data_IF_185804214287
#
_entry.id   IF_185804214287
#
_cell.length_a   1.000
_cell.length_b   1.000
_cell.length_c   1.000
_cell.angle_alpha   90.00
_cell.angle_beta   90.00
_cell.angle_gamma   90.00
#
_symmetry.space_group_name_H-M   'P 1'
#
loop_
_entity.id
_entity.type
_entity.pdbx_description
1 polymer ?
#
# COMPACT_ATOMS: atom_id res chain seq x y z
N UNK A 1 42.23 -51.91 -7.74
CA UNK A 1 42.98 -50.83 -8.27
C UNK A 1 42.46 -50.36 -8.87
N UNK A 2 41.29 -49.36 -9.03
CA UNK A 2 40.52 -48.69 -9.78
C UNK A 2 39.94 -47.31 -9.15
N UNK A 3 40.86 -46.47 -9.42
CA UNK A 3 40.36 -45.20 -9.40
C UNK A 3 39.48 -44.46 -10.05
N UNK A 4 38.60 -43.94 -9.39
CA UNK A 4 37.47 -42.79 -10.08
C UNK A 4 38.36 -41.32 -9.86
N UNK A 5 37.99 -40.94 -10.71
CA UNK A 5 38.39 -39.18 -10.85
C UNK A 5 37.36 -38.39 -10.58
N UNK A 6 38.05 -37.72 -9.77
CA UNK A 6 36.47 -36.15 -9.72
C UNK A 6 36.35 -35.08 -10.76
N UNK A 7 35.53 -35.06 -10.87
CA UNK A 7 35.06 -33.40 -12.02
C UNK A 7 34.62 -32.77 -10.97
N UNK A 8 35.59 -31.93 -10.70
CA UNK A 8 35.44 -29.88 -10.22
C UNK A 8 34.53 -29.52 -11.13
N UNK A 9 33.19 -28.94 -10.28
CA UNK A 9 32.78 -28.02 -10.69
C UNK A 9 33.19 -26.79 -11.01
N UNK A 10 33.16 -25.66 -12.35
CA UNK A 10 33.69 -24.55 -12.29
C UNK A 10 32.61 -23.77 -11.67
N UNK A 11 33.19 -22.74 -10.86
CA UNK A 11 32.76 -21.35 -10.78
C UNK A 11 32.80 -20.58 -11.62
N UNK A 12 31.66 -20.35 -12.91
CA UNK A 12 32.04 -18.90 -13.70
C UNK A 12 31.18 -17.92 -12.84
N UNK A 13 32.39 -17.27 -12.38
CA UNK A 13 32.29 -15.40 -11.77
C UNK A 13 31.47 -14.84 -12.40
N UNK A 14 30.75 -14.02 -11.79
CA UNK A 14 29.55 -12.83 -11.91
C UNK A 14 30.29 -11.94 -11.49
N UNK A 15 30.78 -10.84 -12.35
CA UNK A 15 31.16 -9.85 -12.33
C UNK A 15 30.80 -8.98 -12.68
N UNK A 16 29.62 -8.03 -11.35
CA UNK A 16 28.40 -6.69 -11.98
C UNK A 16 29.74 -5.83 -11.85
N UNK A 17 29.48 -4.43 -12.31
CA UNK A 17 30.29 -3.19 -12.25
C UNK A 17 29.73 -2.61 -11.24
N UNK A 18 30.49 -2.34 -10.12
CA UNK A 18 30.90 -1.34 -9.13
C UNK A 18 30.12 -0.12 -9.41
N UNK A 19 29.20 0.33 -9.83
CA UNK A 19 28.63 1.98 -9.90
C UNK A 19 28.48 2.56 -8.30
N UNK A 20 29.76 3.75 -8.21
CA UNK A 20 29.61 3.91 -7.23
C UNK A 20 28.25 5.01 -6.31
N UNK A 21 27.51 4.06 -5.14
CA UNK A 21 26.55 4.97 -4.69
C UNK A 21 26.94 5.74 -3.78
N UNK A 22 26.81 7.02 -3.82
CA UNK A 22 27.04 8.22 -3.28
C UNK A 22 25.64 8.14 -2.58
N UNK A 23 25.80 8.16 -0.81
CA UNK A 23 24.63 8.29 -0.18
C UNK A 23 24.07 9.91 0.11
N UNK A 24 23.07 10.31 -0.21
CA UNK A 24 22.17 11.19 -0.23
C UNK A 24 21.68 11.69 1.07
N UNK A 25 22.90 12.24 1.45
CA UNK A 25 22.71 13.20 3.09
C UNK A 25 21.60 14.03 3.10
N UNK A 26 20.38 13.37 4.03
CA UNK A 26 19.46 13.70 4.60
C UNK A 26 20.11 15.57 4.89
N UNK A 27 19.73 16.52 4.06
CA UNK A 27 20.05 17.79 4.82
C UNK A 27 18.17 18.07 5.63
N UNK A 28 18.07 18.00 6.86
CA UNK A 28 16.87 18.49 7.39
C UNK A 28 16.80 20.41 7.49
N UNK A 29 16.53 20.53 6.48
CA UNK A 29 15.94 22.37 6.54
C UNK A 29 14.60 22.33 6.81
N UNK A 30 14.44 22.94 7.85
CA UNK A 30 13.21 23.10 8.52
C UNK A 30 12.23 24.67 7.84
N UNK A 31 11.79 24.11 6.83
CA UNK A 31 10.84 25.61 6.22
C UNK A 31 10.43 26.52 7.45
N UNK A 32 11.07 27.04 8.26
CA UNK A 32 10.33 28.68 8.53
C UNK A 32 9.28 29.31 7.21
N UNK A 33 8.23 29.61 7.29
CA UNK A 33 7.28 29.86 6.78
C UNK A 33 7.74 31.59 7.04
N UNK A 34 8.37 32.24 6.17
CA UNK A 34 8.29 33.33 6.18
C UNK A 34 7.55 34.35 4.72
N UNK A 35 6.67 34.95 5.45
CA UNK A 35 5.41 35.52 4.19
C UNK A 35 5.97 36.48 3.10
N UNK A 36 5.69 35.80 1.72
CA UNK A 36 6.08 36.72 0.54
C UNK A 36 5.65 37.94 0.62
N UNK A 37 6.67 39.37 0.46
CA UNK A 37 6.25 40.45 0.21
C UNK A 37 5.29 40.37 -1.56
N UNK A 38 4.37 41.41 -1.01
CA UNK A 38 3.34 41.78 -2.51
C UNK A 38 4.50 42.47 -3.30
N UNK A 39 4.40 42.00 -4.67
CA UNK A 39 4.83 42.20 -5.82
C UNK A 39 3.29 42.22 -7.17
N UNK A 40 2.95 43.25 -7.41
CA UNK A 40 2.28 43.81 -7.77
C UNK A 40 2.04 43.38 -9.31
N UNK A 41 2.29 42.71 -10.32
CA UNK A 41 2.15 41.73 -11.13
C UNK A 41 0.62 41.09 -11.95
N UNK A 42 -0.28 41.23 -12.18
CA UNK A 42 -1.38 40.81 -12.80
C UNK A 42 -0.75 39.77 -13.88
N UNK A 43 -1.09 38.13 -13.08
CA UNK A 43 -1.18 37.32 -14.07
C UNK A 43 -2.29 36.92 -14.69
N UNK A 44 -2.04 36.62 -16.31
CA UNK A 44 -2.94 36.29 -16.87
C UNK A 44 -2.99 34.77 -16.63
N UNK A 45 -4.14 34.78 -16.10
CA UNK A 45 -4.47 33.44 -15.89
C UNK A 45 -6.00 33.32 -16.92
N UNK A 46 -5.24 31.97 -17.70
CA UNK A 46 -6.09 30.90 -18.56
C UNK A 46 -7.54 30.84 -17.77
N UNK A 47 -8.20 30.82 -18.12
CA UNK A 47 -9.62 30.31 -17.18
C UNK A 47 -9.22 28.56 -16.48
N UNK A 48 -9.41 28.66 -15.35
CA UNK A 48 -9.45 27.76 -14.51
C UNK A 48 -10.24 26.03 -15.65
N UNK A 49 -9.46 24.91 -15.66
CA UNK A 49 -10.49 23.95 -16.21
C UNK A 49 -11.52 23.73 -15.06
N UNK A 50 -12.76 22.69 -15.89
CA UNK A 50 -13.39 22.58 -14.84
C UNK A 50 -13.99 21.20 -14.88
N UNK A 51 -14.12 20.40 -13.74
CA UNK A 51 -14.24 19.18 -13.75
C UNK A 51 -15.93 18.90 -13.12
N UNK A 52 -16.48 18.32 -13.86
CA UNK A 52 -18.56 17.65 -13.19
C UNK A 52 -18.01 16.81 -12.52
N UNK A 53 -18.97 16.63 -11.49
CA UNK A 53 -19.85 15.22 -10.93
C UNK A 53 -21.05 15.57 -10.62
N UNK A 54 -21.49 14.47 -9.71
CA UNK A 54 -22.67 14.87 -9.63
C UNK A 54 -23.06 15.06 -8.11
N UNK A 55 -24.27 16.19 -7.90
CA UNK A 55 -24.43 16.64 -6.78
C UNK A 55 -25.21 15.84 -5.64
N UNK A 56 -26.17 15.76 -4.73
CA UNK A 56 -26.65 15.53 -3.72
C UNK A 56 -25.62 14.63 -2.93
N UNK A 57 -26.61 13.46 -2.33
CA UNK A 57 -25.42 12.00 -1.79
C UNK A 57 -24.09 11.69 -2.57
N UNK A 58 -22.63 12.03 -1.63
CA UNK A 58 -21.67 11.37 -2.58
C UNK A 58 -20.98 10.63 -1.90
N UNK A 59 -19.99 9.81 -2.20
CA UNK A 59 -19.62 8.87 -2.05
C UNK A 59 -17.64 9.01 -1.81
N UNK A 60 -17.49 7.86 -1.87
CA UNK A 60 -15.79 7.88 -1.69
C UNK A 60 -15.12 8.15 -3.13
N UNK A 61 -15.47 6.99 -4.00
CA UNK A 61 -14.75 7.35 -5.58
C UNK A 61 -15.01 8.52 -6.44
N UNK A 62 -16.01 9.62 -5.93
CA UNK A 62 -15.77 10.52 -6.54
C UNK A 62 -15.46 11.85 -5.89
N UNK A 63 -15.65 11.78 -5.09
CA UNK A 63 -14.66 12.54 -4.16
C UNK A 63 -13.02 12.33 -4.23
N UNK A 64 -12.69 10.95 -3.89
CA UNK A 64 -11.65 11.09 -4.35
C UNK A 64 -10.74 11.03 -5.89
N UNK A 65 -11.57 10.90 -6.96
CA UNK A 65 -11.64 11.41 -8.44
C UNK A 65 -11.58 12.86 -8.14
N UNK A 66 -12.16 13.24 -7.79
CA UNK A 66 -11.97 14.97 -8.29
C UNK A 66 -10.99 15.51 -7.52
N UNK A 67 -10.57 14.49 -6.48
CA UNK A 67 -9.27 15.42 -5.44
C UNK A 67 -7.91 14.99 -6.34
N UNK A 68 -8.09 13.36 -6.81
CA UNK A 68 -6.83 13.25 -7.81
C UNK A 68 -6.61 13.62 -9.32
N UNK A 69 -7.99 14.01 -10.11
CA UNK A 69 -7.27 14.32 -11.29
C UNK A 69 -7.27 16.09 -11.23
N UNK A 70 -7.12 16.86 -9.79
CA UNK A 70 -6.46 18.08 -9.76
C UNK A 70 -5.00 18.03 -9.60
N UNK A 71 -4.80 16.79 -9.25
CA UNK A 71 -3.45 16.89 -8.92
C UNK A 71 -2.44 16.38 -9.94
N UNK A 72 -2.98 16.53 -11.37
CA UNK A 72 -2.80 16.17 -12.89
C UNK A 72 -2.20 17.35 -13.44
N UNK A 73 -1.54 17.60 -14.15
CA UNK A 73 -1.17 18.74 -15.06
C UNK A 73 -2.31 19.12 -16.06
N UNK A 74 -2.92 18.65 -16.74
CA UNK A 74 -3.92 18.52 -17.73
C UNK A 74 -5.04 19.25 -16.61
N UNK A 75 -5.38 18.90 -15.31
CA UNK A 75 -6.94 19.68 -14.68
C UNK A 75 -6.17 20.43 -13.50
N UNK A 76 -4.89 20.90 -13.15
CA UNK A 76 -4.32 20.94 -12.39
C UNK A 76 -5.39 22.30 -11.68
N UNK A 77 -5.51 22.18 -10.06
CA UNK A 77 -6.23 23.25 -9.71
C UNK A 77 -7.57 23.72 -10.39
N UNK A 78 -8.15 22.37 -11.19
CA UNK A 78 -9.62 23.13 -11.75
C UNK A 78 -10.75 23.05 -10.57
N UNK A 79 -11.61 23.77 -10.91
CA UNK A 79 -12.96 23.84 -10.33
C UNK A 79 -13.86 22.60 -10.24
N UNK A 80 -14.64 22.36 -9.30
CA UNK A 80 -15.56 20.78 -9.11
C UNK A 80 -16.79 22.07 -9.24
N UNK A 81 -17.19 21.45 -10.94
CA UNK A 81 -18.14 21.80 -10.58
C UNK A 81 -19.71 20.57 -10.25
N UNK A 82 -20.68 20.83 -9.36
CA UNK A 82 -21.56 19.20 -8.80
C UNK A 82 -22.66 19.59 -9.57
N UNK A 83 -23.41 18.67 -10.21
CA UNK A 83 -24.61 18.79 -11.24
C UNK A 83 -24.67 17.49 -11.83
N UNK A 84 -26.14 17.35 -11.94
CA UNK A 84 -26.76 16.26 -12.82
C UNK A 84 -27.31 17.02 -14.14
N UNK A 85 -27.03 18.00 -14.40
CA UNK A 85 -28.08 18.49 -16.15
C UNK A 85 -26.81 18.37 -16.96
N UNK A 86 -27.16 17.42 -18.10
CA UNK A 86 -26.84 17.07 -19.33
C UNK A 86 -26.04 18.24 -20.04
N UNK A 87 -26.61 19.30 -20.15
CA UNK A 87 -25.99 20.64 -20.74
C UNK A 87 -25.34 21.16 -19.82
N UNK A 88 -24.92 21.32 -18.68
CA UNK A 88 -23.36 21.83 -18.21
C UNK A 88 -22.65 21.01 -18.40
N UNK A 89 -22.93 19.47 -18.17
CA UNK A 89 -21.55 18.61 -18.09
C UNK A 89 -21.24 18.43 -19.32
N UNK A 90 -21.99 18.74 -20.69
CA UNK A 90 -21.84 18.53 -22.08
C UNK A 90 -20.14 19.99 -22.51
N UNK A 91 -20.56 21.06 -21.34
CA UNK A 91 -19.14 22.31 -21.47
C UNK A 91 -18.03 22.09 -20.49
N UNK A 92 -18.01 20.74 -19.76
CA UNK A 92 -17.14 21.04 -18.76
C UNK A 92 -15.44 20.42 -19.46
N UNK A 93 -14.52 20.28 -19.16
CA UNK A 93 -13.24 19.94 -19.39
C UNK A 93 -13.16 18.44 -19.18
N UNK A 94 -13.95 17.62 -18.09
CA UNK A 94 -14.26 16.43 -17.42
C UNK A 94 -14.58 16.18 -16.71
N UNK A 95 -15.42 15.22 -17.03
CA UNK A 95 -16.73 14.58 -16.19
C UNK A 95 -16.18 13.15 -15.29
N UNK A 96 -16.87 13.15 -13.87
CA UNK A 96 -16.88 12.13 -13.72
C UNK A 96 -18.23 11.76 -13.03
N UNK A 97 -18.35 9.92 -12.15
CA UNK A 97 -19.00 9.42 -12.19
C UNK A 97 -20.49 10.07 -12.03
N UNK A 98 -20.51 10.55 -13.23
CA UNK A 98 -22.37 10.91 -14.15
C UNK A 98 -22.23 11.63 -15.55
N UNK A 99 -23.20 11.18 -16.37
CA UNK A 99 -22.98 11.39 -17.69
C UNK A 99 -23.35 9.99 -18.31
N UNK A 100 -23.03 9.29 -17.16
CA UNK A 100 -23.21 7.49 -17.96
C UNK A 100 -22.35 7.62 -19.15
N UNK A 101 -21.03 7.91 -18.84
CA UNK A 101 -20.25 7.30 -20.64
C UNK A 101 -18.90 7.52 -20.03
N UNK A 102 -18.01 6.64 -20.39
CA UNK A 102 -16.88 6.05 -20.28
C UNK A 102 -15.90 6.01 -21.50
N UNK A 103 -15.53 7.29 -21.53
CA UNK A 103 -14.21 8.02 -22.97
C UNK A 103 -13.21 8.46 -22.65
N UNK A 104 -12.16 8.27 -22.31
CA UNK A 104 -11.06 8.81 -21.77
C UNK A 104 -10.51 9.68 -22.29
N UNK A 105 -10.72 9.41 -24.23
CA UNK A 105 -9.94 10.59 -25.09
C UNK A 105 -11.00 11.68 -25.10
N UNK A 106 -12.03 12.16 -24.38
CA UNK A 106 -12.95 13.36 -23.80
C UNK A 106 -12.80 13.51 -21.97
N UNK A 107 -12.54 12.71 -21.77
CA UNK A 107 -12.36 12.87 -20.48
C UNK A 107 -13.57 12.32 -19.32
N UNK A 108 -14.25 11.46 -20.02
CA UNK A 108 -15.34 10.92 -19.00
C UNK A 108 -14.82 9.80 -18.61
N UNK A 109 -15.62 9.78 -17.22
CA UNK A 109 -15.00 8.73 -16.28
C UNK A 109 -16.20 8.25 -15.59
N UNK A 110 -17.02 8.11 -16.19
CA UNK A 110 -18.49 7.16 -15.62
C UNK A 110 -18.51 5.47 -15.82
N UNK A 111 -19.09 5.15 -14.65
CA UNK A 111 -18.60 3.57 -14.72
C UNK A 111 -20.61 3.07 -14.35
N UNK A 112 -21.45 4.05 -14.88
CA UNK A 112 -22.95 3.58 -14.31
C UNK A 112 -23.65 2.58 -15.53
N UNK A 113 -23.51 2.92 -16.73
CA UNK A 113 -23.84 2.51 -17.60
C UNK A 113 -23.63 1.01 -17.88
N UNK A 114 -24.95 0.77 -18.69
CA UNK A 114 -25.38 -0.89 -18.38
C UNK A 114 -24.36 -1.69 -19.69
N UNK A 115 -23.94 -2.59 -19.28
CA UNK A 115 -22.91 -3.15 -19.52
C UNK A 115 -21.06 -2.68 -19.10
N UNK A 116 -20.91 -1.85 -18.07
CA UNK A 116 -19.71 -1.25 -17.90
C UNK A 116 -18.79 -2.56 -17.13
N UNK A 117 -17.87 -2.72 -18.27
CA UNK A 117 -16.65 -4.41 -17.07
C UNK A 117 -15.48 -4.31 -17.02
N UNK A 118 -14.94 -2.35 -17.62
CA UNK A 118 -13.78 -2.16 -17.43
C UNK A 118 -13.19 -2.38 -15.87
N UNK A 119 -12.01 -3.00 -15.99
CA UNK A 119 -10.90 -3.59 -14.99
C UNK A 119 -9.83 -2.99 -15.08
N UNK A 120 -9.27 -2.24 -14.00
CA UNK A 120 -7.65 -2.20 -13.96
C UNK A 120 -6.59 -2.54 -14.95
N UNK A 121 -7.01 -3.83 -15.05
CA UNK A 121 -5.70 -4.97 -16.26
C UNK A 121 -4.86 -5.85 -15.04
N UNK A 122 -3.43 -5.92 -15.46
CA UNK A 122 -2.54 -5.88 -14.85
C UNK A 122 -2.96 -7.57 -13.88
N UNK A 123 -3.99 -8.06 -13.95
CA UNK A 123 -3.76 -9.14 -13.07
C UNK A 123 -5.67 -9.27 -12.06
N UNK A 124 -5.86 -7.84 -11.94
CA UNK A 124 -6.96 -7.33 -11.39
C UNK A 124 -7.87 -7.78 -12.13
N UNK A 125 -9.18 -8.08 -11.44
CA UNK A 125 -10.14 -8.19 -12.05
C UNK A 125 -11.98 -7.70 -11.61
N UNK A 126 -11.46 -6.65 -9.98
CA UNK A 126 -12.38 -5.86 -9.77
C UNK A 126 -12.82 -4.96 -11.21
N UNK A 127 -14.50 -4.41 -11.12
CA UNK A 127 -14.89 -3.54 -12.12
C UNK A 127 -14.51 -1.86 -11.08
N UNK A 128 -14.38 -1.07 -11.88
CA UNK A 128 -13.56 0.37 -11.50
C UNK A 128 -14.68 0.74 -11.28
N UNK A 129 -14.76 2.14 -10.61
CA UNK A 129 -15.49 2.62 -10.37
C UNK A 129 -14.54 4.57 -11.09
N UNK A 130 -15.43 5.79 -10.45
CA UNK A 130 -14.75 7.15 -11.25
C UNK A 130 -13.63 7.34 -10.87
N UNK A 131 -13.40 6.85 -9.51
CA UNK A 131 -12.09 6.86 -8.84
C UNK A 131 -11.06 5.75 -9.70
N UNK A 132 -11.41 4.49 -9.53
CA UNK A 132 -10.35 3.85 -10.37
C UNK A 132 -10.49 4.02 -11.59
N UNK A 133 -10.99 4.89 -12.41
CA UNK A 133 -10.64 5.30 -13.99
C UNK A 133 -9.85 6.10 -14.32
N UNK A 134 -9.75 7.03 -13.03
CA UNK A 134 -8.84 8.44 -13.11
C UNK A 134 -7.65 7.89 -12.90
N UNK A 135 -7.43 7.17 -11.76
CA UNK A 135 -6.32 6.28 -11.20
C UNK A 135 -5.56 5.76 -12.42
N UNK A 136 -6.55 4.75 -13.30
CA UNK A 136 -5.62 4.20 -14.55
C UNK A 136 -5.18 4.82 -15.84
N UNK A 137 -6.09 5.98 -16.13
CA UNK A 137 -5.17 6.97 -16.62
C UNK A 137 -4.55 8.06 -16.84
N UNK A 138 -4.18 8.41 -14.87
CA UNK A 138 -3.45 9.15 -14.36
C UNK A 138 -2.78 8.87 -13.10
N UNK A 139 -2.81 7.92 -12.64
CA UNK A 139 -2.08 7.55 -11.63
C UNK A 139 -0.67 6.95 -11.50
N UNK A 140 -0.54 6.78 -13.12
CA UNK A 140 1.27 7.54 -12.78
C UNK A 140 2.16 8.34 -12.94
N UNK A 141 1.48 9.28 -13.40
CA UNK A 141 2.04 10.63 -13.77
C UNK A 141 1.65 11.57 -12.29
N UNK A 142 0.94 10.95 -11.06
CA UNK A 142 0.78 11.16 -9.70
C UNK A 142 2.32 10.91 -9.60
N UNK A 143 2.09 8.99 -9.12
CA UNK A 143 2.83 8.44 -8.49
C UNK A 143 4.85 9.13 -8.96
N UNK A 144 4.96 8.91 -10.41
CA UNK A 144 6.04 10.12 -11.25
C UNK A 144 6.37 10.89 -10.93
N UNK A 145 4.97 12.16 -10.69
CA UNK A 145 5.27 13.50 -9.47
C UNK A 145 6.36 12.90 -7.90
N UNK A 146 5.42 12.48 -7.26
CA UNK A 146 5.94 12.31 -6.07
C UNK A 146 7.29 11.52 -5.87
N UNK A 147 7.85 10.79 -6.95
CA UNK A 147 8.91 9.97 -7.19
C UNK A 147 10.36 11.02 -7.71
N UNK A 148 9.82 12.17 -8.59
CA UNK A 148 10.41 12.53 -9.32
C UNK A 148 11.12 11.99 -10.85
N UNK A 149 10.31 11.16 -10.71
CA UNK A 149 11.19 10.44 -12.34
C UNK A 149 9.95 10.51 -13.21
N UNK A 150 10.69 9.72 -14.40
CA UNK A 150 9.53 9.81 -15.71
C UNK A 150 8.34 8.48 -15.63
N UNK A 151 7.06 8.70 -15.83
CA UNK A 151 5.84 7.45 -16.23
C UNK A 151 6.61 6.27 -16.34
N UNK A 152 7.05 6.20 -17.64
CA UNK A 152 7.89 4.91 -17.66
C UNK A 152 8.70 4.33 -16.57
N UNK A 153 9.06 5.03 -15.82
CA UNK A 153 10.05 4.29 -14.71
C UNK A 153 9.52 3.08 -14.32
N UNK A 154 10.06 2.09 -13.99
CA UNK A 154 9.98 0.42 -13.46
C UNK A 154 9.57 0.87 -11.94
N UNK A 155 10.01 1.43 -11.21
CA UNK A 155 9.28 1.86 -9.95
C UNK A 155 8.02 2.51 -9.69
N UNK A 156 7.84 3.19 -10.84
CA UNK A 156 6.53 4.21 -11.25
C UNK A 156 5.33 3.17 -11.57
N UNK A 157 5.68 2.06 -12.47
CA UNK A 157 4.56 1.00 -12.63
C UNK A 157 4.80 0.01 -11.54
N UNK A 158 5.80 -0.51 -10.52
CA UNK A 158 5.52 -0.91 -9.32
C UNK A 158 5.07 -0.29 -8.54
N UNK A 159 4.87 1.04 -7.99
CA UNK A 159 3.95 1.85 -7.21
C UNK A 159 2.65 1.36 -7.93
N UNK A 160 2.27 2.15 -8.92
CA UNK A 160 1.52 1.80 -9.79
C UNK A 160 0.43 1.02 -8.80
N UNK A 161 1.03 -0.20 -9.48
CA UNK A 161 0.27 -1.89 -8.90
C UNK A 161 0.13 -1.91 -7.49
N UNK A 162 1.45 -1.80 -7.25
CA UNK A 162 0.98 -1.83 -5.27
C UNK A 162 0.48 -0.56 -4.81
N UNK A 163 0.17 0.81 -5.06
CA UNK A 163 -1.31 1.14 -4.40
C UNK A 163 -2.28 0.87 -4.94
N UNK A 164 -2.85 0.64 -6.15
CA UNK A 164 -4.07 0.16 -6.46
C UNK A 164 -4.46 -0.97 -5.93
N UNK A 165 -3.36 -2.25 -5.25
CA UNK A 165 -3.62 -3.40 -5.01
C UNK A 165 -4.13 -2.91 -3.29
N UNK A 166 -3.00 -1.94 -2.80
CA UNK A 166 -3.26 -1.71 -1.28
C UNK A 166 -4.62 -0.34 -0.77
N UNK A 167 -5.00 0.54 -1.64
CA UNK A 167 -5.34 1.19 -1.51
C UNK A 167 -6.77 1.51 -2.49
N UNK A 168 -6.68 1.28 -4.18
CA UNK A 168 -7.45 1.96 -5.04
C UNK A 168 -8.69 0.90 -5.26
N UNK A 169 -8.11 -0.47 -5.03
CA UNK A 169 -9.03 -1.41 -5.47
C UNK A 169 -10.57 -1.78 -4.22
N UNK A 170 -9.78 -1.34 -3.13
CA UNK A 170 -11.12 -1.34 -2.42
C UNK A 170 -12.10 -0.27 -2.46
N UNK A 171 -11.80 0.77 -3.43
CA UNK A 171 -12.73 2.02 -2.94
C UNK A 171 -13.46 1.54 -4.50
N UNK A 172 -13.16 0.75 -5.57
CA UNK A 172 -13.79 0.50 -6.49
C UNK A 172 -14.34 -0.74 -6.23
N UNK A 173 -14.75 -1.80 -5.43
CA UNK A 173 -15.21 -2.64 -5.18
C UNK A 173 -16.23 -2.54 -4.24
N UNK A 174 -15.73 -1.67 -3.55
CA UNK A 174 -17.27 -0.84 -2.17
C UNK A 174 -17.95 -0.03 -3.30
N UNK A 175 -17.65 0.63 -3.99
CA UNK A 175 -18.70 1.49 -5.04
C UNK A 175 -19.47 0.47 -5.78
N UNK A 176 -18.52 -0.46 -6.67
CA UNK A 176 -19.61 -1.42 -7.45
C UNK A 176 -20.14 -2.40 -6.70
N UNK A 177 -20.37 -2.17 -5.37
CA UNK A 177 -21.43 -3.56 -4.81
C UNK A 177 -20.43 -4.73 -4.23
N UNK A 178 -19.47 -4.68 -4.92
CA UNK A 178 -18.78 -5.99 -5.12
C UNK A 178 -18.31 -6.64 -3.12
N UNK A 179 -18.85 -8.17 -2.87
CA UNK A 179 -18.35 -8.22 -1.86
C UNK A 179 -16.66 -8.78 -1.58
N UNK A 180 -16.42 -8.65 -0.44
CA UNK A 180 -14.98 -9.07 -0.33
C UNK A 180 -14.62 -10.51 -0.63
N UNK A 181 -15.73 -11.07 -0.05
CA UNK A 181 -15.46 -12.97 -0.22
C UNK A 181 -16.83 -13.56 -1.58
N UNK A 182 -16.18 -14.43 -1.68
CA UNK A 182 -17.79 -15.25 -2.22
C UNK A 182 -17.98 -16.19 -1.56
N UNK A 183 -19.25 -15.65 -0.58
CA UNK A 183 -19.86 -16.42 -0.20
C UNK A 183 -21.46 -16.13 1.14
N UNK A 184 -22.30 -17.10 0.78
CA UNK A 184 -23.61 -16.66 1.64
C UNK A 184 -23.37 -16.56 3.13
N UNK A 185 -22.31 -16.51 3.78
CA UNK A 185 -22.51 -16.56 5.24
C UNK A 185 -22.44 -15.33 5.94
N UNK A 186 -23.11 -14.73 6.76
CA UNK A 186 -23.02 -12.81 7.32
C UNK A 186 -21.48 -13.24 7.64
N UNK A 187 -20.97 -11.75 7.93
CA UNK A 187 -20.13 -11.13 8.10
C UNK A 187 -19.96 -11.93 9.62
N UNK A 188 -18.44 -12.05 10.15
CA UNK A 188 -18.70 -12.36 11.74
C UNK A 188 -18.61 -10.76 12.30
N UNK A 189 -18.36 -9.61 11.65
CA UNK A 189 -18.47 -8.36 12.44
C UNK A 189 -19.35 -7.40 11.42
N UNK A 190 -19.33 -6.45 11.19
CA UNK A 190 -19.89 -4.88 10.68
C UNK A 190 -18.24 -4.06 10.26
N UNK A 191 -17.80 -3.80 9.60
CA UNK A 191 -16.87 -2.70 10.15
C UNK A 191 -16.85 -1.41 9.11
N UNK A 192 -17.65 -0.84 9.37
CA UNK A 192 -17.79 0.59 9.31
C UNK A 192 -16.57 1.95 9.47
N UNK A 193 -15.68 1.23 9.75
CA UNK A 193 -14.06 2.41 9.58
C UNK A 193 -13.16 2.42 8.66
N UNK A 194 -13.63 1.99 7.34
CA UNK A 194 -13.00 2.17 5.95
C UNK A 194 -13.16 3.61 5.50
N UNK A 195 -12.62 4.30 4.64
CA UNK A 195 -12.81 5.31 4.13
C UNK A 195 -13.83 5.57 3.36
N UNK A 196 -14.81 4.77 2.81
CA UNK A 196 -15.80 4.86 2.62
C UNK A 196 -17.03 4.75 3.21
N UNK A 197 -16.93 4.51 4.40
CA UNK A 197 -17.74 4.69 5.48
C UNK A 197 -17.34 6.39 6.11
N UNK A 198 -16.01 6.54 6.06
CA UNK A 198 -16.07 7.72 6.85
C UNK A 198 -15.77 8.96 5.96
N UNK A 199 -15.99 8.73 4.08
CA UNK A 199 -16.50 9.77 3.58
C UNK A 199 -18.21 9.81 3.27
N UNK A 200 -18.78 8.61 3.76
CA UNK A 200 -20.17 8.63 3.93
C UNK A 200 -21.02 9.34 4.95
N UNK A 201 -20.06 9.92 6.50
CA UNK A 201 -20.42 10.55 7.11
C UNK A 201 -20.34 11.64 7.39
N UNK A 202 -19.34 12.47 5.88
CA UNK A 202 -19.62 13.61 5.97
C UNK A 202 -20.66 14.35 5.10
N UNK A 203 -21.89 13.36 4.67
CA UNK A 203 -22.85 13.59 3.79
C UNK A 203 -23.81 14.64 4.89
N UNK A 204 -24.87 15.31 4.39
CA UNK A 204 -25.59 16.03 5.24
C UNK A 204 -26.46 14.68 6.00
N UNK A 205 -26.55 15.14 7.05
CA UNK A 205 -28.23 14.08 8.22
C UNK A 205 -29.03 14.36 7.37
N UNK A 206 -29.68 13.60 7.39
CA UNK A 206 -31.56 13.95 6.94
C UNK A 206 -31.93 14.53 8.18
N UNK A 207 -31.77 14.70 8.73
CA UNK A 207 -32.28 15.73 10.41
C UNK A 207 -31.52 17.50 10.25
N UNK A 208 -30.84 17.70 9.23
CA UNK A 208 -30.00 18.94 9.50
C UNK A 208 -31.28 19.91 8.67
N UNK A 209 -31.38 20.77 9.12
CA UNK A 209 -33.02 21.44 9.03
C UNK A 209 -32.02 22.46 7.86
N UNK A 210 -30.96 22.66 7.63
CA UNK A 210 -30.18 23.22 6.05
C UNK A 210 -29.45 22.47 5.17
N UNK A 211 -30.60 21.61 4.37
CA UNK A 211 -29.66 20.99 2.84
C UNK A 211 -29.91 22.06 1.62
N UNK A 212 -29.49 23.18 1.87
CA UNK A 212 -28.82 23.61 1.27
C UNK A 212 -27.31 22.60 0.18
N UNK A 213 -27.37 23.22 -1.70
CA UNK A 213 -26.26 23.10 -2.57
C UNK A 213 -25.13 23.70 -1.50
N UNK A 214 -24.89 24.95 -1.11
CA UNK A 214 -23.60 25.73 -1.01
C UNK A 214 -23.50 24.48 0.65
N UNK A 215 -23.83 24.21 1.45
CA UNK A 215 -23.52 23.25 2.58
C UNK A 215 -23.29 21.79 2.52
N UNK A 216 -23.86 21.29 1.23
CA UNK A 216 -23.74 20.24 0.56
C UNK A 216 -22.68 20.15 -0.55
N UNK A 217 -21.27 20.89 -0.57
CA UNK A 217 -20.62 21.37 -1.47
C UNK A 217 -19.28 21.61 -0.66
N UNK A 218 -19.53 22.38 0.51
CA UNK A 218 -18.79 22.55 2.11
C UNK A 218 -18.41 20.74 2.69
N UNK A 219 -19.71 20.39 2.81
CA UNK A 219 -19.40 18.86 3.07
C UNK A 219 -18.68 17.96 2.17
N UNK A 220 -18.73 18.25 0.75
CA UNK A 220 -18.16 17.63 -0.49
C UNK A 220 -16.67 17.64 -0.33
N UNK A 221 -16.17 19.10 -0.19
CA UNK A 221 -14.84 19.40 -0.30
C UNK A 221 -14.25 18.96 1.22
N UNK A 222 -14.77 18.61 1.97
CA UNK A 222 -14.25 17.84 3.72
C UNK A 222 -14.20 16.32 3.02
N UNK A 223 -15.32 15.95 2.21
CA UNK A 223 -14.38 14.66 1.79
C UNK A 223 -13.33 14.48 0.45
N UNK A 224 -12.95 15.05 -0.36
CA UNK A 224 -12.35 15.26 -1.25
C UNK A 224 -10.73 15.27 -0.49
N UNK A 225 -11.43 16.57 0.52
CA UNK A 225 -9.52 16.77 1.41
C UNK A 225 -9.28 15.29 2.72
N UNK A 226 -10.53 14.71 3.03
CA UNK A 226 -10.48 13.45 3.48
C UNK A 226 -9.72 12.41 2.79
N UNK A 227 -10.77 12.01 1.81
CA UNK A 227 -9.95 10.77 0.63
C UNK A 227 -8.38 10.86 0.36
N UNK A 228 -8.41 12.31 -0.31
CA UNK A 228 -7.22 12.74 -0.84
C UNK A 228 -5.61 12.92 -0.32
N UNK A 229 -5.93 13.13 1.28
CA UNK A 229 -5.33 13.05 2.23
C UNK A 229 -4.40 11.91 2.64
N UNK A 230 -5.68 10.86 2.80
CA UNK A 230 -5.24 9.39 2.57
C UNK A 230 -4.73 8.60 1.37
N UNK A 231 -5.39 8.99 0.19
CA UNK A 231 -4.30 8.16 -1.34
C UNK A 231 -2.93 9.05 -1.16
N UNK A 232 -2.23 10.30 -0.26
CA UNK A 232 -1.62 10.73 -0.57
C UNK A 232 -0.55 10.41 0.44
N UNK A 233 -0.76 9.98 1.41
CA UNK A 233 -0.06 8.92 2.40
C UNK A 233 0.14 7.94 2.43
N UNK A 234 -1.02 7.29 1.49
CA UNK A 234 -0.33 5.83 0.51
C UNK A 234 0.87 5.93 -0.10
N UNK A 235 0.68 7.00 -0.90
CA UNK A 235 1.79 7.04 -2.44
C UNK A 235 2.85 7.57 -1.18
N UNK A 236 3.14 8.11 -0.52
CA UNK A 236 4.03 8.69 0.14
C UNK A 236 4.70 7.77 0.93
N UNK A 237 4.01 6.93 1.96
CA UNK A 237 4.21 5.82 2.56
C UNK A 237 5.16 4.55 1.49
N UNK A 238 4.41 4.36 0.20
CA UNK A 238 4.79 3.52 -0.93
C UNK A 238 6.09 3.98 -1.40
N UNK A 239 5.98 4.97 -1.50
CA UNK A 239 7.11 5.83 -2.45
C UNK A 239 8.60 5.56 -1.08
N UNK A 240 8.25 5.94 0.23
CA UNK A 240 9.31 6.87 0.71
C UNK A 240 9.93 5.74 1.73
N UNK A 241 8.96 4.60 1.96
CA UNK A 241 9.28 3.42 2.95
C UNK A 241 9.35 2.12 2.48
N UNK A 242 8.22 2.06 1.55
CA UNK A 242 7.57 0.56 1.22
C UNK A 242 8.74 0.04 -0.07
N UNK A 243 8.62 1.03 -1.09
CA UNK A 243 9.42 0.72 -2.84
C UNK A 243 11.34 0.59 -1.87
N UNK A 244 11.65 1.11 -1.12
CA UNK A 244 13.05 1.00 -0.70
C UNK A 244 13.46 -0.18 0.46
N UNK A 245 12.45 -0.61 0.91
CA UNK A 245 12.45 -1.90 2.12
C UNK A 245 12.90 -3.38 0.50
N UNK A 246 12.28 -2.98 -0.85
CA UNK A 246 12.63 -4.54 -0.79
C UNK A 246 13.64 -4.98 -1.30
N UNK A 247 14.91 -3.88 -1.72
CA UNK A 247 16.02 -4.44 -2.16
C UNK A 247 16.82 -4.99 -0.72
N UNK A 248 16.49 -4.52 0.68
CA UNK A 248 17.22 -5.03 1.71
C UNK A 248 16.64 -6.84 1.95
N UNK A 249 14.67 -6.29 1.74
CA UNK A 249 14.61 -7.90 1.69
C UNK A 249 15.25 -8.93 0.74
N UNK A 250 15.32 -8.74 -0.48
CA UNK A 250 16.04 -9.25 -1.49
C UNK A 250 17.49 -10.03 -1.02
N UNK A 251 17.95 -9.14 -0.41
CA UNK A 251 19.23 -9.39 0.38
C UNK A 251 19.30 -10.30 1.42
N UNK A 252 18.31 -9.60 2.10
CA UNK A 252 17.82 -11.06 3.58
C UNK A 252 17.74 -12.43 3.00
N UNK A 253 17.12 -12.19 1.76
CA UNK A 253 16.52 -13.71 1.00
C UNK A 253 17.58 -14.62 0.84
N UNK A 254 18.43 -13.38 0.23
CA UNK A 254 20.01 -14.10 -0.62
C UNK A 254 20.63 -15.02 0.49
N UNK A 255 20.99 -13.81 1.94
CA UNK A 255 21.76 -14.28 2.82
C UNK A 255 21.01 -15.60 3.75
N UNK A 256 19.83 -16.11 3.73
CA UNK A 256 19.13 -16.75 4.65
C UNK A 256 19.88 -18.28 5.03
N UNK A 257 20.40 -18.78 4.14
CA UNK A 257 21.54 -19.75 4.05
C UNK A 257 23.05 -19.56 5.31
N UNK A 258 22.88 -18.53 4.91
CA UNK A 258 24.72 -18.14 6.15
C UNK A 258 23.59 -17.90 7.28
N UNK A 259 22.58 -17.49 7.80
CA UNK A 259 22.28 -17.36 8.63
C UNK A 259 21.26 -18.17 9.45
N UNK A 260 21.06 -19.64 8.86
CA UNK A 260 20.62 -20.67 9.17
C UNK A 260 20.43 -21.70 8.14
N UNK A 261 21.16 -23.19 8.27
CA UNK A 261 21.21 -23.62 7.02
C UNK A 261 19.87 -24.34 6.40
N UNK A 262 19.13 -24.37 7.07
CA UNK A 262 17.61 -24.31 6.65
C UNK A 262 17.22 -24.10 5.62
N UNK A 263 17.49 -22.25 5.24
CA UNK A 263 16.97 -21.41 4.75
C UNK A 263 15.57 -20.93 4.77
N UNK A 264 14.99 -21.74 6.20
CA UNK A 264 13.65 -21.32 6.08
C UNK A 264 13.31 -20.05 7.63
N UNK A 265 14.98 -19.69 7.40
CA UNK A 265 14.96 -18.76 8.87
C UNK A 265 15.67 -16.92 7.88
N UNK A 266 15.18 -15.92 7.99
CA UNK A 266 15.56 -14.82 7.38
C UNK A 266 15.65 -13.94 8.90
N UNK A 267 16.73 -13.00 8.55
CA UNK A 267 17.28 -12.04 9.49
C UNK A 267 16.89 -10.33 8.66
N UNK A 268 16.36 -9.75 9.11
CA UNK A 268 16.28 -8.20 8.82
C UNK A 268 17.49 -7.46 9.33
N UNK A 269 18.33 -7.14 8.34
CA UNK A 269 19.77 -5.98 9.83
C UNK A 269 18.92 -4.54 9.98
N UNK A 270 17.74 -4.29 9.35
CA UNK A 270 17.29 -3.03 9.60
C UNK A 270 15.70 -3.33 9.12
N UNK A 271 14.82 -2.57 10.50
CA UNK A 271 13.15 -3.13 10.35
C UNK A 271 12.76 -2.64 9.56
N UNK A 272 11.98 -2.85 8.49
CA UNK A 272 11.32 -2.27 7.22
C UNK A 272 9.83 -3.18 7.20
N UNK A 273 9.41 -2.25 6.32
CA UNK A 273 8.39 -3.11 5.49
C UNK A 273 8.39 -4.39 4.71
N UNK A 274 8.77 -5.55 5.10
CA UNK A 274 8.41 -6.92 5.15
C UNK A 274 8.17 -7.69 4.42
N UNK A 275 7.14 -7.84 4.83
CA UNK A 275 5.65 -8.53 4.23
C UNK A 275 5.38 -8.99 2.96
N UNK A 276 4.91 -8.03 2.73
CA UNK A 276 4.34 -7.91 1.07
C UNK A 276 5.50 -8.94 -0.06
N UNK A 277 6.56 -7.54 0.03
CA UNK A 277 7.59 -8.01 -0.80
C UNK A 277 8.06 -9.46 -0.27
N UNK A 278 8.50 -10.32 0.96
CA UNK A 278 8.54 -11.26 1.13
C UNK A 278 8.01 -12.15 0.38
N UNK A 279 6.95 -11.97 -0.14
CA UNK A 279 5.51 -13.04 -0.64
C UNK A 279 5.93 -12.88 -2.04
N UNK A 280 6.26 -11.31 -2.82
CA UNK A 280 6.30 -11.17 -4.08
C UNK A 280 7.86 -11.84 -4.44
N UNK A 281 8.81 -11.79 -3.89
CA UNK A 281 9.81 -12.21 -4.20
C UNK A 281 10.05 -13.38 -4.03
N UNK A 282 9.31 -14.60 -2.93
CA UNK A 282 9.63 -15.57 -2.96
C UNK A 282 8.84 -15.94 -4.08
N UNK A 283 7.69 -15.85 -4.76
CA UNK A 283 7.04 -15.92 -6.39
C UNK A 283 7.89 -15.78 -6.77
N UNK A 284 8.44 -14.48 -7.28
CA UNK A 284 9.50 -13.81 -8.18
C UNK A 284 10.60 -15.08 -8.30
N UNK A 285 11.28 -15.05 -7.15
CA UNK A 285 12.50 -16.13 -7.25
C UNK A 285 12.58 -17.29 -7.49
N UNK A 286 11.41 -17.79 -6.95
CA UNK A 286 11.27 -19.26 -6.76
C UNK A 286 11.61 -19.82 -5.58
N UNK A 287 11.76 -19.09 -4.57
CA UNK A 287 12.14 -19.33 -3.11
C UNK A 287 11.99 -20.84 -2.56
N UNK A 288 12.90 -21.51 -2.64
CA UNK A 288 12.73 -23.04 -2.09
C UNK A 288 13.70 -23.15 -0.92
N UNK A 289 13.93 -23.38 0.43
CA UNK A 289 12.29 -23.55 1.11
C UNK A 289 11.90 -22.38 1.47
N UNK A 290 10.56 -22.35 1.93
CA UNK A 290 9.54 -20.73 2.33
C UNK A 290 9.86 -20.91 3.46
N UNK A 291 10.03 -19.04 3.39
CA UNK A 291 10.84 -18.36 4.87
C UNK A 291 9.59 -18.72 5.99
N UNK A 292 9.69 -19.32 7.00
CA UNK A 292 8.89 -19.58 8.07
C UNK A 292 8.88 -18.40 9.47
N UNK A 293 10.22 -18.30 9.60
CA UNK A 293 10.62 -17.31 10.16
C UNK A 293 11.20 -15.79 9.92
N UNK A 294 10.98 -14.62 10.38
CA UNK A 294 11.70 -13.59 10.40
C UNK A 294 12.37 -12.91 11.76
N UNK A 295 13.21 -12.57 11.63
CA UNK A 295 14.48 -12.20 12.80
C UNK A 295 14.43 -10.61 12.78
N UNK A 296 14.88 -9.87 13.36
CA UNK A 296 14.96 -8.49 13.74
C UNK A 296 14.93 -7.88 14.57
N UNK A 297 15.71 -7.07 14.74
CA UNK A 297 15.76 -5.94 15.99
C UNK A 297 14.75 -5.09 16.49
N UNK A 298 14.02 -4.70 17.57
CA UNK A 298 13.38 -3.88 17.89
C UNK A 298 13.94 -2.80 18.39
N UNK A 299 14.40 -1.83 17.64
CA UNK A 299 15.63 -0.39 17.57
C UNK A 299 15.12 0.17 19.54
N UNK A 300 13.92 0.38 19.59
CA UNK A 300 13.61 0.97 20.55
C UNK A 300 14.30 -0.21 21.67
N UNK A 301 13.80 -0.96 21.88
CA UNK A 301 13.73 -1.60 23.31
C UNK A 301 15.06 -2.90 23.20
N UNK A 302 15.88 -2.36 22.21
CA UNK A 302 16.91 -3.54 22.57
C UNK A 302 17.18 -4.44 22.34
N UNK A 303 15.98 -5.19 22.05
CA UNK A 303 15.48 -6.69 21.84
C UNK A 303 14.92 -7.49 20.67
N UNK A 304 15.09 -8.55 20.33
CA UNK A 304 14.94 -9.34 18.97
C UNK A 304 13.71 -10.30 19.44
N UNK A 305 13.08 -9.85 18.01
CA UNK A 305 11.28 -10.67 17.43
C UNK A 305 12.35 -11.60 16.73
N UNK A 306 11.08 -12.41 16.76
CA UNK A 306 10.94 -13.83 16.41
C UNK A 306 9.38 -13.98 15.73
N UNK A 307 9.23 -13.40 14.20
CA UNK A 307 7.95 -13.29 13.93
C UNK A 307 7.66 -14.43 12.63
N UNK A 308 6.78 -15.32 13.12
CA UNK A 308 5.96 -16.37 12.16
C UNK A 308 5.62 -15.59 10.73
N UNK A 309 6.21 -16.14 9.64
CA UNK A 309 5.44 -15.61 8.31
C UNK A 309 4.33 -16.07 8.24
N UNK A 310 2.88 -15.12 7.68
CA UNK A 310 1.80 -15.33 7.52
C UNK A 310 1.48 -16.46 6.97
N UNK A 311 0.64 -17.76 6.14
CA UNK A 311 0.02 -18.44 5.24
C UNK A 311 -0.18 -17.76 4.00
N UNK A 312 -0.85 -16.60 3.77
CA UNK A 312 -1.19 -15.35 3.09
C UNK A 312 -0.72 -14.23 3.54
N UNK A 313 -0.70 -13.41 2.67
CA UNK A 313 -0.80 -11.93 2.75
C UNK A 313 -1.67 -11.11 3.57
N UNK A 314 -2.93 -11.63 3.78
CA UNK A 314 -4.14 -11.60 4.56
C UNK A 314 -4.57 -12.41 5.36
N UNK A 315 -3.75 -13.46 6.11
CA UNK A 315 -4.35 -14.46 6.81
C UNK A 315 -3.64 -14.40 8.13
N UNK A 316 -4.24 -14.24 9.23
CA UNK A 316 -3.76 -14.36 10.44
C UNK A 316 -3.32 -15.83 10.79
N UNK A 317 -3.16 -17.14 10.17
CA UNK A 317 -2.59 -17.85 10.37
C UNK A 317 -1.10 -18.08 9.83
N UNK A 318 -0.30 -18.26 10.31
CA UNK A 318 1.20 -18.24 10.02
C UNK A 318 1.68 -19.97 9.73
N UNK A 319 2.52 -19.63 8.55
CA UNK A 319 3.04 -20.96 7.77
C UNK A 319 3.96 -22.03 9.13
N UNK A 320 4.33 -21.28 10.30
CA UNK A 320 4.48 -21.96 11.25
C UNK A 320 4.53 -21.16 12.82
N UNK A 321 3.47 -21.07 13.43
CA UNK A 321 3.15 -20.33 14.43
C UNK A 321 4.60 -20.88 15.55
N UNK A 322 4.91 -20.21 16.35
CA UNK A 322 5.20 -21.18 17.65
C UNK A 322 5.14 -21.77 18.36
N UNK A 323 5.61 -22.55 18.97
CA UNK A 323 5.28 -23.79 19.88
C UNK A 323 3.64 -23.37 20.27
N UNK A 324 3.04 -24.62 21.10
CA UNK A 324 1.72 -24.11 21.70
C UNK A 324 1.96 -23.88 23.15
N UNK A 325 3.07 -24.66 23.79
CA UNK A 325 3.44 -24.62 24.61
C UNK A 325 4.26 -23.50 25.14
N UNK A 326 4.66 -22.55 24.22
CA UNK A 326 5.48 -21.24 24.45
C UNK A 326 4.26 -20.16 24.78
N UNK A 327 3.59 -20.42 23.93
CA UNK A 327 2.32 -19.08 23.80
C UNK A 327 1.54 -18.77 24.91
N UNK A 328 1.70 -17.53 24.92
CA UNK A 328 1.36 -16.38 25.88
C UNK A 328 2.11 -16.67 27.49
N UNK A 329 3.23 -17.12 27.65
CA UNK A 329 4.75 -17.18 28.29
C UNK A 329 5.75 -15.77 28.71
N UNK A 330 6.24 -15.83 29.53
CA UNK A 330 7.07 -14.17 29.46
C UNK A 330 8.07 -14.48 30.41
N UNK A 331 8.99 -14.19 29.90
CA UNK A 331 9.92 -13.89 30.83
C UNK A 331 10.67 -15.08 30.96
N UNK A 332 11.29 -15.07 32.84
CA UNK A 332 11.73 -16.37 33.22
C UNK A 332 10.75 -17.95 33.04
N UNK A 333 9.70 -17.50 33.01
CA UNK A 333 8.52 -18.61 32.69
C UNK A 333 9.06 -19.21 31.27
N UNK A 334 8.81 -18.52 30.51
CA UNK A 334 8.93 -19.12 28.98
C UNK A 334 10.88 -19.35 28.45
N UNK A 335 11.42 -18.52 29.56
CA UNK A 335 12.98 -19.18 29.56
C UNK A 335 13.32 -20.18 29.91
N UNK A 336 12.33 -20.97 31.16
CA UNK A 336 12.08 -22.39 31.89
C UNK A 336 11.88 -22.89 30.74
N UNK A 337 10.90 -22.73 30.26
CA UNK A 337 9.58 -24.08 29.15
C UNK A 337 10.60 -23.87 27.91
N UNK A 338 11.31 -23.31 27.53
CA UNK A 338 12.20 -23.22 26.58
C UNK A 338 13.18 -23.69 26.51
N UNK A 339 14.28 -23.68 27.29
CA UNK A 339 15.80 -23.51 28.35
C UNK A 339 16.15 -22.72 27.44
N UNK A 340 15.59 -21.70 26.52
CA UNK A 340 16.07 -20.61 26.16
C UNK A 340 16.58 -19.19 26.94
N UNK A 341 17.84 -18.85 27.36
CA UNK A 341 18.00 -17.65 28.59
C UNK A 341 17.63 -16.46 27.89
N UNK A 342 16.98 -15.61 28.48
CA UNK A 342 16.23 -13.89 27.84
C UNK A 342 15.16 -14.07 26.89
N UNK A 343 14.40 -14.79 27.03
CA UNK A 343 13.06 -14.91 26.48
C UNK A 343 11.80 -13.94 27.38
N UNK A 344 11.51 -13.22 26.46
CA UNK A 344 10.67 -12.05 26.37
C UNK A 344 9.07 -11.84 26.35
N UNK A 345 8.27 -12.68 25.24
CA UNK A 345 7.42 -13.01 25.64
C UNK A 345 7.23 -13.93 24.25
N UNK A 346 6.23 -15.11 24.32
CA UNK A 346 5.62 -15.48 23.01
C UNK A 346 4.16 -15.09 23.12
N UNK A 347 3.15 -14.03 21.86
CA UNK A 347 1.89 -13.90 21.62
C UNK A 347 0.82 -15.56 21.58
N UNK A 348 0.40 -15.28 22.33
CA UNK A 348 -1.08 -16.43 22.46
C UNK A 348 -1.30 -16.88 21.44
N UNK A 349 -1.23 -16.45 20.39
CA UNK A 349 -1.59 -17.29 18.47
C UNK A 349 -0.26 -17.79 18.02
N UNK A 350 0.99 -17.33 18.71
CA UNK A 350 2.31 -17.96 18.16
C UNK A 350 2.96 -17.04 16.75
N UNK A 351 1.94 -15.96 16.62
CA UNK A 351 2.73 -15.22 15.64
C UNK A 351 4.49 -14.44 15.77
N UNK A 352 4.38 -14.07 16.70
CA UNK A 352 5.31 -13.12 17.50
C UNK A 352 5.98 -13.85 18.88
N UNK A 353 7.12 -13.75 18.62
CA UNK A 353 7.60 -13.92 19.88
C UNK A 353 9.09 -12.50 20.52
N UNK A 354 9.67 -13.17 21.24
CA UNK A 354 10.75 -12.43 21.46
C UNK A 354 11.96 -12.95 22.21
N UNK A 355 13.41 -12.00 22.35
CA UNK A 355 14.31 -12.57 23.15
C UNK A 355 15.48 -11.39 23.34
N UNK A 356 15.87 -11.24 24.36
CA UNK A 356 17.19 -10.19 24.58
C UNK A 356 18.19 -10.14 24.00
N UNK A 357 18.40 -10.96 22.78
CA UNK A 357 19.58 -11.59 22.01
C UNK A 357 19.47 -11.71 20.62
N UNK A 358 19.90 -11.50 19.68
CA UNK A 358 20.32 -12.19 18.38
C UNK A 358 20.28 -13.65 18.89
N UNK A 359 21.17 -14.26 19.31
CA UNK A 359 21.50 -15.42 19.21
C UNK A 359 19.97 -16.57 20.26
N UNK A 360 20.00 -15.61 20.97
CA UNK A 360 18.41 -16.40 21.65
C UNK A 360 17.30 -16.26 20.93
N UNK A 361 17.23 -15.56 20.57
CA UNK A 361 15.91 -15.59 18.96
C UNK A 361 16.16 -16.08 18.08
N UNK A 362 17.23 -16.27 17.44
CA UNK A 362 17.88 -17.93 16.61
C UNK A 362 17.63 -18.94 17.13
N UNK A 363 17.82 -18.88 18.19
CA UNK A 363 17.88 -20.51 18.78
C UNK A 363 16.12 -20.75 19.11
N UNK A 364 15.57 -19.73 19.78
CA UNK A 364 14.21 -19.81 19.20
C UNK A 364 13.56 -20.33 18.17
N UNK A 365 13.95 -19.39 17.22
CA UNK A 365 13.33 -19.80 15.40
C UNK A 365 13.77 -21.58 15.09
N UNK A 366 15.15 -21.74 15.46
CA UNK A 366 15.22 -23.41 15.65
C UNK A 366 14.66 -23.87 15.93
N UNK A 367 14.69 -24.12 16.93
CA UNK A 367 13.72 -24.61 18.36
C UNK A 367 12.21 -24.62 17.38
N UNK A 368 11.94 -23.91 17.50
CA UNK A 368 10.74 -23.65 17.02
C UNK A 368 10.40 -24.44 15.66
N UNK A 369 11.14 -24.60 14.62
CA UNK A 369 10.92 -25.00 13.12
C UNK A 369 11.04 -26.77 13.39
N UNK A 370 11.84 -27.10 15.02
CA UNK A 370 11.86 -28.65 14.98
C UNK A 370 11.04 -29.22 14.99
N UNK A 371 10.16 -28.55 16.06
CA UNK A 371 8.59 -28.80 16.99
C UNK A 371 7.84 -28.68 16.14
#
# INVERSE_FOLDING_TARGET
MWAITRVGFNQKIFNLPKTLSRPLMATSNLIRVSSPSYTTSSPNHAPFKRVGTHNGSFHCDEALGCFMIRLTDKFSNSEIIRTRDPKVLEGLDAVLDVGGVYDPNHDRYDHHQKGFEEVFGHGFNTKLSSAGLVYKHFGKEIIAKELQLGEDHPDVHRLFLAIYKSFMEAIDAIDNGINQFDTDKPPKYVNNTHLSSRVGRLNLDWTDPDQSPEKENEAFQRAMALAGSEFLESVQFHARSWLPARSIVMECIAERFDIDPSGEIMVLKRFCPWKLHLFELEAELKVEPLIKYVLYEDERGKQWRVQAVAASPDSFESRKPLPAQWRGLRDDELSKETRISGCVFVHMSGFIGGNQTYEGALVMARTALKM
#
